data_IF_512791032358
#
_entry.id   IF_512791032358
#
_cell.length_a   1.000
_cell.length_b   1.000
_cell.length_c   1.000
_cell.angle_alpha   90.00
_cell.angle_beta   90.00
_cell.angle_gamma   90.00
#
_symmetry.space_group_name_H-M   'P 1'
#
loop_
_entity.id
_entity.type
_entity.pdbx_description
1 polymer ?
#
# COMPACT_ATOMS: atom_id res chain seq x y z
N UNK A 1 17.13 -7.00 27.75
CA UNK A 1 16.60 -7.76 27.29
C UNK A 1 15.40 -7.66 26.85
N UNK A 2 14.91 -8.12 25.63
CA UNK A 2 12.94 -8.16 24.86
C UNK A 2 12.90 -9.74 25.26
N UNK A 3 11.83 -9.89 26.29
CA UNK A 3 11.48 -11.30 26.59
C UNK A 3 10.68 -11.43 25.27
N UNK A 4 10.95 -13.02 24.75
CA UNK A 4 10.46 -13.05 23.44
C UNK A 4 9.29 -14.04 24.37
N UNK A 5 8.10 -13.10 24.17
CA UNK A 5 6.60 -13.43 25.01
C UNK A 5 6.16 -14.28 24.22
N UNK A 6 6.86 -15.49 23.38
CA UNK A 6 6.03 -16.56 22.14
C UNK A 6 6.77 -17.90 22.77
N UNK A 7 7.01 -18.44 23.61
CA UNK A 7 7.95 -20.16 23.99
C UNK A 7 6.61 -19.34 25.50
N UNK A 8 6.29 -21.05 25.15
CA UNK A 8 5.50 -21.52 26.81
C UNK A 8 6.51 -21.97 27.63
N UNK A 9 6.83 -20.77 28.06
CA UNK A 9 7.66 -20.39 29.63
C UNK A 9 7.19 -19.26 30.37
N UNK A 10 6.69 -19.71 31.30
CA UNK A 10 6.09 -19.05 32.57
C UNK A 10 6.14 -17.59 32.31
N UNK A 11 5.97 -16.75 31.99
CA UNK A 11 5.68 -15.52 32.27
C UNK A 11 4.22 -15.22 32.54
N UNK A 12 3.50 -14.06 33.57
CA UNK A 12 2.04 -14.43 33.91
C UNK A 12 1.54 -13.36 32.04
N UNK A 13 0.91 -14.31 31.36
CA UNK A 13 0.49 -13.47 30.48
C UNK A 13 -0.90 -12.52 30.84
N UNK A 14 -0.61 -11.04 30.64
CA UNK A 14 -1.55 -10.48 31.10
C UNK A 14 -2.88 -10.63 30.43
N UNK A 15 -4.07 -11.17 31.36
CA UNK A 15 -5.10 -11.80 30.95
C UNK A 15 -5.97 -10.78 30.03
N UNK A 16 -5.28 -9.50 29.18
CA UNK A 16 -5.75 -9.05 28.19
C UNK A 16 -4.97 -9.18 27.10
N UNK A 17 -3.89 -10.04 26.85
CA UNK A 17 -2.87 -10.24 25.69
C UNK A 17 -3.33 -11.30 24.90
N UNK A 18 -4.63 -10.78 23.69
CA UNK A 18 -4.78 -11.69 22.86
C UNK A 18 -3.44 -12.10 22.07
N UNK A 19 -3.93 -13.76 21.76
CA UNK A 19 -2.56 -14.38 20.91
C UNK A 19 -3.36 -14.34 19.19
N UNK A 20 -1.83 -14.40 18.80
CA UNK A 20 -2.80 -14.34 17.28
C UNK A 20 -3.48 -15.46 16.60
N UNK A 21 -3.50 -16.68 17.38
CA UNK A 21 -4.84 -17.62 17.14
C UNK A 21 -5.61 -17.57 17.34
N UNK A 22 -6.08 -17.03 18.35
CA UNK A 22 -7.36 -16.72 19.08
C UNK A 22 -8.38 -15.81 18.17
N UNK A 23 -7.82 -14.93 17.07
CA UNK A 23 -8.43 -14.42 15.85
C UNK A 23 -8.74 -15.39 14.85
N UNK A 24 -8.06 -16.53 15.16
CA UNK A 24 -8.61 -17.59 13.95
C UNK A 24 -9.91 -18.46 14.52
N UNK A 25 -9.83 -18.46 15.78
CA UNK A 25 -10.87 -19.22 16.71
C UNK A 25 -12.39 -18.71 16.96
N UNK A 26 -12.30 -17.51 17.01
CA UNK A 26 -13.82 -16.43 16.76
C UNK A 26 -13.43 -15.25 15.78
N UNK A 27 -14.43 -15.34 14.98
CA UNK A 27 -14.57 -14.54 13.90
C UNK A 27 -15.06 -13.27 13.85
N UNK A 28 -15.18 -13.08 15.51
CA UNK A 28 -16.01 -11.96 15.64
C UNK A 28 -14.57 -10.90 16.23
N UNK A 29 -13.88 -11.88 16.78
CA UNK A 29 -13.12 -11.14 17.98
C UNK A 29 -11.82 -10.35 17.23
N UNK A 30 -11.63 -10.11 16.02
CA UNK A 30 -10.77 -9.05 15.53
C UNK A 30 -11.80 -7.89 15.33
N UNK A 31 -12.94 -7.32 14.96
CA UNK A 31 -13.68 -6.64 14.69
C UNK A 31 -13.93 -5.84 16.06
N UNK A 32 -14.35 -6.93 16.63
CA UNK A 32 -14.20 -6.38 18.42
C UNK A 32 -13.21 -5.68 19.18
N UNK A 33 -12.37 -6.31 18.75
CA UNK A 33 -10.75 -5.97 19.13
C UNK A 33 -10.34 -4.67 18.60
N UNK A 34 -10.39 -4.25 17.04
CA UNK A 34 -10.37 -2.87 16.36
C UNK A 34 -11.11 -1.87 16.95
N UNK A 35 -12.35 -2.04 17.02
CA UNK A 35 -13.43 -1.37 17.89
C UNK A 35 -12.99 -0.50 19.26
N UNK A 36 -12.08 -1.20 19.84
CA UNK A 36 -11.47 -1.08 21.18
C UNK A 36 -11.16 0.38 20.77
N UNK A 37 -11.55 1.52 21.99
CA UNK A 37 -10.37 2.99 21.88
C UNK A 37 -9.29 2.76 22.38
N UNK A 38 -7.76 3.22 21.77
CA UNK A 38 -6.84 2.55 21.60
C UNK A 38 -6.13 0.72 22.14
N UNK A 39 -6.47 0.39 21.08
CA UNK A 39 -6.45 -1.45 21.34
C UNK A 39 -4.43 -1.56 20.84
N UNK A 40 -4.05 -2.15 21.96
CA UNK A 40 -2.47 -2.59 22.14
C UNK A 40 -2.25 -4.10 22.27
N UNK A 41 -1.54 -4.84 21.37
CA UNK A 41 -1.47 -3.88 20.20
C UNK A 41 -2.05 -2.98 19.27
N UNK A 42 -1.18 -2.18 18.36
CA UNK A 42 -2.14 -0.97 17.76
C UNK A 42 -2.53 -2.30 16.22
N UNK A 43 -3.80 -1.39 14.94
CA UNK A 43 -3.97 -1.97 13.95
C UNK A 43 -2.58 -2.41 13.35
N UNK A 44 -1.66 -2.00 13.21
CA UNK A 44 -0.37 -1.82 12.45
C UNK A 44 0.35 -2.81 13.22
N UNK A 45 0.47 -2.90 14.37
CA UNK A 45 1.70 -3.57 15.19
C UNK A 45 0.66 -5.33 14.80
N UNK A 46 -0.60 -5.78 14.90
CA UNK A 46 -1.21 -6.74 14.21
C UNK A 46 -1.00 -7.08 13.07
N UNK A 47 -0.77 -6.25 12.06
CA UNK A 47 -0.57 -6.66 10.96
C UNK A 47 0.90 -6.84 10.77
N UNK A 48 1.81 -6.42 11.38
CA UNK A 48 3.38 -6.99 11.28
C UNK A 48 3.32 -8.36 12.18
N UNK A 49 2.88 -8.28 13.39
CA UNK A 49 2.73 -9.48 14.14
C UNK A 49 2.07 -10.75 12.96
N UNK A 50 0.97 -10.81 12.46
CA UNK A 50 0.31 -11.66 11.76
C UNK A 50 1.74 -11.77 10.52
N UNK A 51 2.47 -11.24 9.83
CA UNK A 51 3.36 -10.53 9.08
C UNK A 51 4.51 -11.82 9.68
N UNK A 52 4.44 -11.62 10.46
CA UNK A 52 6.03 -12.00 11.41
C UNK A 52 5.53 -14.15 11.54
N UNK A 53 4.82 -13.86 11.83
CA UNK A 53 3.95 -15.57 11.81
C UNK A 53 4.16 -16.45 10.92
N UNK A 54 4.06 -15.60 9.42
CA UNK A 54 3.92 -16.47 8.02
C UNK A 54 5.88 -16.61 7.71
N UNK A 55 6.28 -15.31 8.01
CA UNK A 55 7.90 -15.36 8.20
C UNK A 55 8.46 -16.44 8.59
N UNK A 56 8.40 -16.56 10.22
CA UNK A 56 8.59 -17.83 10.77
C UNK A 56 8.36 -19.25 10.44
N UNK A 57 6.84 -18.80 9.79
CA UNK A 57 6.42 -20.42 10.11
C UNK A 57 7.05 -21.17 8.22
N UNK A 58 7.39 -19.79 6.96
CA UNK A 58 8.27 -20.16 6.32
C UNK A 58 9.92 -20.75 6.38
N UNK A 59 10.34 -19.33 7.44
CA UNK A 59 11.67 -20.23 7.72
C UNK A 59 11.93 -21.92 8.73
N UNK A 60 10.97 -21.75 9.00
CA UNK A 60 10.92 -23.16 9.62
C UNK A 60 10.61 -24.41 9.08
N UNK A 61 9.81 -24.02 8.03
CA UNK A 61 10.12 -25.53 6.60
C UNK A 61 11.22 -26.14 5.91
N UNK A 62 11.83 -26.82 6.23
CA UNK A 62 12.67 -27.71 5.46
C UNK A 62 12.10 -27.97 3.93
N UNK A 63 11.25 -27.68 3.51
CA UNK A 63 10.78 -27.77 2.22
C UNK A 63 10.36 -26.57 1.81
N UNK A 64 11.01 -26.13 0.68
CA UNK A 64 10.30 -24.77 -0.04
C UNK A 64 9.04 -24.66 -0.42
N UNK A 65 8.64 -23.72 -0.93
CA UNK A 65 6.92 -23.43 -1.21
C UNK A 65 7.07 -24.39 -2.66
N UNK A 66 6.09 -25.24 -2.48
CA UNK A 66 5.72 -26.48 -3.26
C UNK A 66 5.41 -25.83 -5.07
N UNK A 67 6.25 -25.51 -5.53
CA UNK A 67 5.62 -24.80 -6.63
C UNK A 67 5.41 -25.74 -8.11
N UNK A 68 4.05 -25.51 -7.97
CA UNK A 68 3.14 -26.19 -9.01
C UNK A 68 3.50 -25.83 -10.45
N UNK A 69 4.36 -25.94 -11.38
CA UNK A 69 4.68 -25.28 -12.22
C UNK A 69 3.73 -26.00 -13.18
N UNK A 70 2.26 -25.55 -13.65
CA UNK A 70 1.15 -26.24 -14.65
C UNK A 70 2.07 -25.50 -16.10
N UNK A 71 2.53 -25.74 -16.77
CA UNK A 71 2.32 -25.41 -18.14
C UNK A 71 1.65 -25.48 -19.42
N UNK A 72 0.63 -24.88 -19.41
CA UNK A 72 -0.58 -24.70 -20.12
C UNK A 72 -0.74 -23.46 -20.93
N UNK A 73 -0.50 -23.77 -22.19
CA UNK A 73 -0.39 -22.85 -23.53
C UNK A 73 0.89 -21.37 -23.35
N UNK A 74 2.00 -22.11 -22.62
CA UNK A 74 3.71 -21.17 -23.06
C UNK A 74 3.69 -19.71 -21.58
N UNK A 75 2.77 -19.70 -21.20
CA UNK A 75 2.84 -18.54 -19.92
C UNK A 75 3.08 -19.85 -19.02
N UNK A 76 4.22 -19.58 -18.28
CA UNK A 76 4.75 -19.64 -16.85
C UNK A 76 4.04 -19.45 -15.84
N UNK A 77 2.75 -20.63 -15.49
CA UNK A 77 1.41 -20.24 -14.50
C UNK A 77 2.51 -20.65 -12.97
N UNK A 78 3.07 -19.84 -12.58
CA UNK A 78 3.35 -20.52 -10.97
C UNK A 78 2.13 -20.64 -9.94
N UNK A 79 1.71 -21.45 -9.89
CA UNK A 79 0.65 -21.54 -8.56
C UNK A 79 1.55 -21.73 -7.28
N UNK A 80 1.36 -20.70 -6.44
CA UNK A 80 2.01 -21.37 -4.79
C UNK A 80 1.08 -21.55 -3.93
N UNK A 81 1.04 -23.19 -3.35
CA UNK A 81 0.18 -23.65 -2.86
C UNK A 81 0.72 -23.12 -0.96
N UNK A 82 0.06 -21.90 -0.39
CA UNK A 82 0.65 -21.66 0.72
C UNK A 82 0.03 -22.43 1.54
N UNK A 83 0.75 -22.71 2.75
CA UNK A 83 -0.34 -23.69 4.26
C UNK A 83 -1.20 -22.65 4.72
N UNK A 84 -2.53 -23.92 4.58
CA UNK A 84 -3.46 -22.65 5.30
C UNK A 84 -3.35 -21.88 6.41
N UNK A 85 -2.36 -21.96 7.54
CA UNK A 85 -2.65 -21.57 8.45
C UNK A 85 -1.21 -19.81 8.08
N UNK A 86 -0.64 -20.04 6.59
CA UNK A 86 -0.45 -18.71 6.34
C UNK A 86 -1.53 -17.95 5.59
N UNK A 87 -2.16 -18.73 5.06
CA UNK A 87 -3.70 -17.63 3.85
C UNK A 87 -4.30 -17.34 5.13
N UNK A 88 -4.38 -17.85 6.44
CA UNK A 88 -5.45 -17.20 7.65
C UNK A 88 -4.79 -16.25 7.91
N UNK A 89 -3.61 -15.95 7.82
CA UNK A 89 -2.82 -14.92 8.55
C UNK A 89 -2.93 -14.09 7.35
N UNK A 90 -2.65 -14.04 5.87
CA UNK A 90 -2.72 -12.92 5.11
C UNK A 90 -4.00 -12.16 5.35
N UNK A 91 -5.07 -13.33 5.24
CA UNK A 91 -6.74 -12.85 5.76
C UNK A 91 -6.78 -11.62 6.50
N UNK A 92 -6.51 -12.15 7.85
CA UNK A 92 -6.29 -11.36 8.94
C UNK A 92 -5.56 -9.62 8.81
N UNK A 93 -4.67 -10.09 7.74
CA UNK A 93 -3.78 -8.92 7.96
C UNK A 93 -5.02 -7.75 6.69
N UNK A 94 -5.16 -8.23 5.91
CA UNK A 94 -5.90 -7.86 4.97
C UNK A 94 -7.58 -7.26 5.28
N UNK A 95 -7.81 -8.28 6.02
CA UNK A 95 -9.00 -7.49 7.22
C UNK A 95 -8.57 -6.07 8.32
N UNK A 96 -7.48 -6.32 8.69
CA UNK A 96 -7.43 -4.89 9.24
C UNK A 96 -6.84 -3.79 8.49
N UNK A 97 -6.20 -4.30 7.14
CA UNK A 97 -6.06 -3.16 6.35
C UNK A 97 -7.59 -2.49 6.02
N UNK A 98 -8.38 -3.17 5.32
CA UNK A 98 -9.92 -2.66 5.14
C UNK A 98 -10.19 -2.32 6.17
N UNK A 99 -9.91 -2.52 7.85
CA UNK A 99 -10.52 -1.21 8.71
C UNK A 99 -10.09 -0.05 8.72
N UNK A 100 -8.41 -0.18 8.69
CA UNK A 100 -7.80 1.11 8.41
C UNK A 100 -8.55 1.97 7.50
N UNK A 101 -9.15 1.40 6.20
CA UNK A 101 -9.58 2.00 4.87
C UNK A 101 -8.63 1.81 3.90
N UNK A 102 -7.74 1.01 4.09
CA UNK A 102 -6.93 1.02 2.61
C UNK A 102 -5.80 2.34 3.09
N UNK A 103 -5.95 3.03 3.77
CA UNK A 103 -4.84 4.33 3.87
C UNK A 103 -3.52 4.08 3.48
N UNK A 104 -3.04 5.08 2.85
CA UNK A 104 -1.63 4.78 2.17
C UNK A 104 -0.27 5.08 3.08
N UNK A 105 -0.93 6.53 3.97
CA UNK A 105 0.11 6.81 5.07
C UNK A 105 0.07 5.47 6.28
N UNK A 106 -0.98 5.11 6.42
CA UNK A 106 -0.78 3.84 7.66
C UNK A 106 -0.27 2.57 7.13
N UNK A 107 -0.77 2.27 5.69
CA UNK A 107 0.63 1.19 4.74
C UNK A 107 1.84 1.45 5.08
N UNK A 108 2.45 2.67 4.78
CA UNK A 108 3.74 2.55 4.74
C UNK A 108 4.32 3.11 6.30
N UNK A 109 3.23 3.58 7.07
CA UNK A 109 3.80 3.18 8.73
C UNK A 109 4.24 1.82 9.06
N UNK A 110 3.84 0.50 8.20
CA UNK A 110 4.53 -0.83 8.36
C UNK A 110 5.89 -0.62 8.13
N UNK A 111 6.54 -1.80 8.58
CA UNK A 111 7.51 -2.09 7.98
C UNK A 111 7.58 -2.83 6.47
N UNK A 112 8.84 -2.13 5.54
CA UNK A 112 8.58 -2.06 4.22
C UNK A 112 8.47 -3.62 3.48
N UNK A 113 8.83 -4.43 3.95
CA UNK A 113 8.78 -5.87 3.35
C UNK A 113 7.07 -6.28 4.10
N UNK A 114 6.72 -5.72 5.10
CA UNK A 114 5.11 -6.60 5.47
C UNK A 114 4.24 -5.26 4.28
N UNK A 115 4.83 -3.47 3.80
CA UNK A 115 4.20 -3.11 2.70
C UNK A 115 3.67 -4.17 1.46
N UNK A 116 4.72 -4.48 1.27
CA UNK A 116 5.18 -4.92 0.07
C UNK A 116 4.45 -6.31 0.10
N UNK A 117 4.55 -7.23 0.70
CA UNK A 117 3.46 -8.34 1.00
C UNK A 117 2.32 -8.05 0.91
N UNK A 118 1.93 -7.17 1.97
CA UNK A 118 0.36 -6.64 2.16
C UNK A 118 -0.16 -6.45 0.84
N UNK A 119 0.35 -5.57 0.01
CA UNK A 119 0.08 -5.23 -1.41
C UNK A 119 -0.20 -6.18 -2.59
N UNK A 120 1.00 -7.32 -2.15
CA UNK A 120 0.85 -8.91 -3.13
C UNK A 120 -0.11 -9.51 -2.90
N UNK A 121 -0.34 -9.87 -1.35
CA UNK A 121 -1.34 -10.53 -1.22
C UNK A 121 -2.51 -10.05 -1.69
N UNK A 122 -3.11 -8.68 -1.48
CA UNK A 122 -4.30 -8.32 -2.42
C UNK A 122 -4.24 -8.23 -3.57
N UNK A 123 -3.66 -7.94 -4.43
CA UNK A 123 -3.29 -8.85 -5.32
C UNK A 123 -3.76 -9.63 -5.89
N UNK A 124 -3.13 -11.22 -4.99
CA UNK A 124 -3.13 -12.50 -5.27
C UNK A 124 -4.65 -12.62 -4.71
N UNK A 125 -5.27 -12.15 -3.68
CA UNK A 125 -6.58 -12.85 -3.41
C UNK A 125 -7.89 -11.85 -4.13
N UNK A 126 -7.37 -10.88 -5.02
CA UNK A 126 -8.35 -10.05 -5.98
C UNK A 126 -7.89 -10.68 -7.74
N UNK A 127 -7.29 -11.66 -7.58
CA UNK A 127 -7.04 -11.93 -8.84
C UNK A 127 -7.32 -13.04 -9.32
N UNK A 128 -8.42 -13.81 -10.30
CA UNK A 128 -9.20 -14.92 -10.42
C UNK A 128 -8.63 -15.73 -10.42
N UNK A 129 -7.25 -15.57 -11.33
CA UNK A 129 -6.23 -16.91 -11.94
C UNK A 129 -5.24 -17.13 -10.22
N UNK A 130 -5.28 -16.16 -9.81
CA UNK A 130 -4.15 -16.63 -8.24
C UNK A 130 -3.35 -16.24 -9.34
N UNK A 131 -2.61 -15.54 -9.71
CA UNK A 131 -0.87 -15.89 -10.07
C UNK A 131 -0.35 -14.72 -9.17
N UNK A 132 0.64 -14.37 -9.11
CA UNK A 132 1.91 -14.10 -7.86
C UNK A 132 2.31 -13.17 -8.90
N UNK A 133 1.92 -11.59 -8.69
CA UNK A 133 2.13 -10.43 -9.17
C UNK A 133 4.30 -10.32 -8.55
N UNK A 134 4.57 -10.23 -9.90
CA UNK A 134 5.93 -9.20 -9.03
C UNK A 134 5.87 -7.97 -9.83
N UNK A 135 6.56 -7.17 -8.28
CA UNK A 135 5.92 -5.81 -8.59
C UNK A 135 6.60 -4.98 -10.11
N UNK A 136 7.13 -5.78 -10.87
CA UNK A 136 7.51 -5.29 -12.55
C UNK A 136 6.71 -5.81 -13.62
N UNK A 137 5.98 -6.50 -13.49
CA UNK A 137 5.44 -7.28 -14.10
C UNK A 137 4.02 -7.19 -14.95
N UNK A 138 3.60 -5.93 -14.20
CA UNK A 138 1.85 -5.28 -14.40
C UNK A 138 1.98 -5.29 -15.56
N UNK A 139 2.57 -4.84 -16.93
CA UNK A 139 2.44 -4.50 -18.09
C UNK A 139 1.36 -5.60 -19.05
N UNK A 140 1.43 -6.74 -18.24
CA UNK A 140 0.26 -7.69 -18.92
C UNK A 140 -1.15 -7.60 -18.80
N UNK A 141 -1.76 -6.84 -17.58
CA UNK A 141 -3.07 -6.92 -17.52
C UNK A 141 -3.84 -6.16 -17.83
N UNK A 142 -4.97 -7.26 -18.88
CA UNK A 142 -6.22 -6.64 -19.40
C UNK A 142 -7.26 -5.70 -18.64
N UNK A 143 -7.13 -4.42 -18.56
CA UNK A 143 -7.95 -3.88 -17.90
C UNK A 143 -9.08 -3.64 -18.11
N UNK A 144 -9.42 -4.09 -19.68
CA UNK A 144 -10.85 -4.06 -19.69
C UNK A 144 -11.45 -5.56 -19.52
N UNK A 145 -10.79 -6.33 -19.20
CA UNK A 145 -11.58 -7.39 -18.81
C UNK A 145 -11.26 -7.56 -17.23
N UNK A 146 -11.26 -7.30 -16.64
CA UNK A 146 -10.44 -6.50 -15.11
C UNK A 146 -11.44 -6.85 -14.27
N UNK A 147 -11.66 -7.44 -13.10
CA UNK A 147 -12.73 -7.74 -12.05
C UNK A 147 -11.93 -5.74 -10.99
N UNK A 148 -13.29 -5.47 -10.93
CA UNK A 148 -13.67 -4.00 -10.04
C UNK A 148 -12.65 -4.32 -8.60
N UNK A 149 -12.73 -5.53 -8.36
CA UNK A 149 -11.73 -5.77 -6.82
C UNK A 149 -10.15 -5.74 -7.32
N UNK A 150 -10.01 -6.36 -8.25
CA UNK A 150 -8.41 -6.04 -8.55
C UNK A 150 -7.86 -4.76 -8.96
N UNK A 151 -9.04 -4.19 -10.03
CA UNK A 151 -8.70 -2.81 -10.07
C UNK A 151 -8.29 -2.10 -9.17
N UNK A 152 -8.83 -2.22 -7.87
CA UNK A 152 -8.79 -1.66 -6.58
C UNK A 152 -7.54 -2.02 -6.16
N UNK A 153 -6.85 -3.16 -5.81
CA UNK A 153 -5.81 -3.56 -5.90
C UNK A 153 -4.57 -2.98 -6.64
N UNK A 154 -5.01 -2.78 -8.02
CA UNK A 154 -3.54 -2.24 -8.88
C UNK A 154 -3.46 -0.69 -8.37
N UNK A 155 -4.82 0.20 -8.19
CA UNK A 155 -4.27 1.45 -7.57
C UNK A 155 -4.23 1.31 -6.58
N UNK A 156 -4.62 0.92 -5.82
CA UNK A 156 -3.89 0.91 -4.15
C UNK A 156 -2.47 0.84 -4.31
N UNK A 157 -1.83 -0.43 -4.66
CA UNK A 157 -0.32 -0.38 -5.49
C UNK A 157 0.30 0.45 -5.74
N UNK A 158 -0.05 0.88 -7.12
CA UNK A 158 0.58 2.15 -7.75
C UNK A 158 0.87 3.40 -6.81
N UNK A 159 -0.11 3.91 -5.93
CA UNK A 159 -0.95 4.88 -5.26
C UNK A 159 0.38 4.91 -4.32
N UNK A 160 0.66 3.66 -3.27
CA UNK A 160 1.59 3.65 -2.62
C UNK A 160 2.70 3.51 -3.22
N UNK A 161 3.27 3.08 -4.07
CA UNK A 161 4.81 3.38 -5.01
C UNK A 161 4.70 4.37 -5.30
N UNK A 162 3.92 5.68 -6.39
CA UNK A 162 4.17 6.41 -6.21
C UNK A 162 4.44 7.52 -4.97
N UNK A 163 3.84 7.19 -3.38
CA UNK A 163 4.04 7.76 -2.60
C UNK A 163 5.72 7.39 -2.32
N UNK A 164 5.62 6.53 -2.15
CA UNK A 164 6.86 6.08 -1.15
C UNK A 164 8.14 6.50 -2.58
N UNK A 165 8.21 6.75 -3.35
CA UNK A 165 9.27 7.09 -4.60
C UNK A 165 9.68 8.63 -4.15
N UNK A 166 8.17 9.74 -4.05
CA UNK A 166 8.23 11.04 -3.88
C UNK A 166 8.70 10.55 -1.99
N UNK A 167 8.06 10.27 -0.98
CA UNK A 167 8.80 10.36 0.56
C UNK A 167 10.37 10.35 -0.03
N UNK A 168 11.23 9.65 -0.43
CA UNK A 168 12.81 9.91 -0.38
C UNK A 168 13.12 10.97 -0.77
N UNK A 169 11.88 12.08 -1.46
CA UNK A 169 13.19 13.41 -2.10
C UNK A 169 12.05 14.76 -0.94
N UNK A 170 11.62 13.85 0.24
CA UNK A 170 10.63 15.35 1.21
C UNK A 170 11.45 14.79 2.25
N UNK A 171 11.46 13.65 2.66
CA UNK A 171 11.81 13.05 4.22
C UNK A 171 13.41 12.99 4.15
N UNK A 172 13.79 13.37 5.39
CA UNK A 172 15.37 13.04 5.99
C UNK A 172 14.94 11.49 6.24
N UNK A 173 14.96 10.84 5.39
CA UNK A 173 14.77 9.10 4.97
C UNK A 173 15.90 8.51 6.00
N UNK A 174 17.01 8.88 6.08
CA UNK A 174 18.73 8.74 6.51
C UNK A 174 18.32 8.50 8.18
N UNK A 175 17.02 9.63 8.66
CA UNK A 175 17.17 9.16 10.11
C UNK A 175 16.01 8.78 10.81
N UNK A 176 15.30 7.60 10.20
CA UNK A 176 14.23 6.74 10.35
C UNK A 176 14.62 5.39 10.27
N UNK A 177 16.32 5.07 10.50
CA UNK A 177 16.72 3.60 10.59
C UNK A 177 15.54 2.63 12.05
N UNK A 178 15.23 1.54 11.50
CA UNK A 178 14.98 0.36 12.13
C UNK A 178 14.12 -0.28 11.82
N UNK A 179 12.95 0.23 10.99
CA UNK A 179 11.24 -0.11 10.98
C UNK A 179 11.21 -0.43 9.25
N UNK A 180 11.34 0.86 8.32
CA UNK A 180 10.83 1.03 7.27
C UNK A 180 12.14 0.99 6.22
N UNK A 181 13.51 -0.12 6.80
CA UNK A 181 14.61 0.42 5.65
C UNK A 181 14.00 -1.04 4.28
N UNK A 182 13.76 -0.05 3.68
CA UNK A 182 13.93 -0.66 2.11
C UNK A 182 15.47 -0.92 1.84
N UNK A 183 15.94 -1.95 1.21
CA UNK A 183 17.03 -2.50 0.68
C UNK A 183 17.09 -1.99 -0.28
N UNK A 184 18.67 -2.11 -0.82
CA UNK A 184 18.98 -1.00 -1.90
C UNK A 184 18.87 -1.76 -3.35
N UNK A 185 18.49 -2.92 -3.38
CA UNK A 185 17.57 -3.59 -4.58
C UNK A 185 16.25 -3.26 -4.54
N UNK A 186 15.27 -3.37 -3.50
CA UNK A 186 14.11 -2.69 -3.85
C UNK A 186 14.17 -1.51 -3.94
N UNK A 187 14.67 -0.51 -3.98
CA UNK A 187 14.85 0.66 -3.66
C UNK A 187 14.91 1.02 -5.20
N UNK A 188 16.21 0.05 -5.92
CA UNK A 188 17.07 0.37 -7.38
C UNK A 188 15.52 -0.58 -7.87
N UNK A 189 14.45 -0.90 -7.71
CA UNK A 189 13.11 -1.83 -8.32
C UNK A 189 12.33 -0.72 -7.98
N UNK A 190 11.85 -0.08 -7.65
CA UNK A 190 10.58 0.31 -7.06
C UNK A 190 10.56 1.44 -7.66
N UNK A 191 11.89 2.09 -7.38
CA UNK A 191 12.26 3.49 -7.57
C UNK A 191 12.58 3.94 -8.63
N UNK A 192 13.34 3.51 -9.13
CA UNK A 192 13.66 3.61 -10.83
C UNK A 192 13.02 4.14 -11.26
N UNK A 193 13.57 4.69 -12.39
CA UNK A 193 12.94 6.14 -13.15
C UNK A 193 11.51 5.45 -14.00
N UNK A 194 11.97 4.25 -14.49
CA UNK A 194 10.85 3.54 -15.09
C UNK A 194 9.74 3.11 -14.72
N UNK A 195 10.00 2.60 -13.46
CA UNK A 195 8.37 1.98 -13.04
C UNK A 195 7.83 3.30 -12.20
N UNK A 196 8.67 4.25 -12.05
CA UNK A 196 8.28 5.53 -11.45
C UNK A 196 6.91 5.85 -12.81
N UNK A 197 7.89 6.07 -13.72
CA UNK A 197 6.80 6.57 -14.98
C UNK A 197 5.93 5.81 -15.72
N UNK A 198 6.26 4.43 -15.49
CA UNK A 198 4.71 3.51 -15.76
C UNK A 198 3.61 3.76 -14.60
N UNK A 199 3.95 4.09 -13.08
CA UNK A 199 2.97 4.12 -12.17
C UNK A 199 2.16 5.51 -12.24
N UNK A 200 3.03 6.63 -12.87
CA UNK A 200 2.18 7.60 -13.40
C UNK A 200 1.50 7.69 -14.30
N UNK A 201 1.59 7.03 -15.84
CA UNK A 201 1.20 6.55 -16.82
C UNK A 201 0.04 5.91 -16.43
N UNK A 202 0.14 4.84 -15.70
CA UNK A 202 -1.13 4.02 -15.36
C UNK A 202 -2.41 4.80 -14.01
N UNK A 203 -1.49 5.60 -13.52
CA UNK A 203 -2.75 6.19 -12.49
C UNK A 203 -3.34 7.72 -13.59
N UNK A 204 -2.89 8.09 -14.14
CA UNK A 204 -3.33 8.99 -15.72
C UNK A 204 -4.27 8.47 -16.32
N UNK A 205 -3.93 6.64 -17.00
CA UNK A 205 -4.99 6.70 -17.84
C UNK A 205 -6.22 5.87 -16.46
N UNK A 206 -6.06 5.94 -15.81
CA UNK A 206 -7.12 5.54 -14.31
C UNK A 206 -8.15 6.56 -14.46
N UNK A 207 -7.82 7.57 -14.72
CA UNK A 207 -8.56 9.38 -14.58
C UNK A 207 -9.78 8.76 -15.43
N UNK A 208 -9.37 7.93 -16.55
CA UNK A 208 -10.10 7.82 -18.08
C UNK A 208 -11.36 6.57 -17.86
N UNK A 209 -11.12 5.43 -17.06
CA UNK A 209 -11.39 4.56 -16.68
C UNK A 209 -13.55 4.54 -16.87
N UNK A 210 -13.96 3.36 -17.66
CA UNK A 210 -15.28 3.64 -17.06
C UNK A 210 -15.61 2.88 -16.27
N UNK A 211 -14.96 1.47 -15.61
CA UNK A 211 -15.19 0.84 -14.85
C UNK A 211 -14.70 1.51 -13.50
N UNK A 212 -15.41 1.37 -12.11
CA UNK A 212 -14.78 1.90 -11.07
C UNK A 212 -14.38 1.11 -10.24
N UNK A 213 -13.50 1.03 -9.70
CA UNK A 213 -12.79 -0.11 -8.36
C UNK A 213 -13.89 -0.22 -7.26
N UNK A 214 -13.82 -1.20 -7.06
CA UNK A 214 -14.47 -1.19 -5.62
C UNK A 214 -13.57 -1.73 -4.47
N UNK A 215 -14.32 -0.37 -3.27
CA UNK A 215 -13.63 -0.22 -1.88
C UNK A 215 -13.82 -1.53 -1.10
N UNK A 216 -12.62 -2.44 -0.68
CA UNK A 216 -12.86 -3.87 -0.28
C UNK A 216 -12.95 -3.45 1.70
N UNK A 217 -14.23 -4.04 1.67
CA UNK A 217 -14.78 -3.98 3.48
C UNK A 217 -13.90 -5.19 4.26
N UNK A 218 -13.69 -5.21 4.95
CA UNK A 218 -13.89 -6.28 5.97
C UNK A 218 -14.16 -7.26 5.95
N UNK A 219 -15.68 -7.56 5.38
CA UNK A 219 -16.46 -8.96 4.98
C UNK A 219 -15.67 -9.49 3.96
N UNK A 220 -15.32 -8.65 2.99
CA UNK A 220 -14.62 -8.92 1.58
C UNK A 220 -14.01 -10.16 1.86
N UNK A 221 -12.87 -10.29 3.19
CA UNK A 221 -12.77 -11.60 3.17
C UNK A 221 -13.06 -12.37 4.07
N UNK A 222 -13.09 -13.99 3.49
CA UNK A 222 -13.56 -14.81 4.09
C UNK A 222 -12.76 -15.45 4.91
N UNK A 223 -12.62 -15.90 6.71
CA UNK A 223 -11.53 -16.90 7.60
C UNK A 223 -11.81 -18.62 6.47
N UNK A 224 -10.54 -18.95 6.16
CA UNK A 224 -10.83 -20.12 6.13
C UNK A 224 -11.40 -21.17 7.37
N UNK A 225 -12.14 -22.17 7.57
CA UNK A 225 -12.63 -23.24 8.13
C UNK A 225 -12.53 -24.34 8.06
N UNK A 226 -12.30 -25.34 9.11
CA UNK A 226 -12.35 -26.65 9.05
C UNK A 226 -12.08 -27.48 8.11
N UNK A 227 -13.55 -27.37 7.81
CA UNK A 227 -14.31 -27.72 6.51
C UNK A 227 -14.60 -27.36 5.02
N UNK A 228 -13.85 -25.95 4.84
CA UNK A 228 -13.39 -25.20 3.56
C UNK A 228 -11.84 -24.52 3.83
N UNK A 229 -10.98 -25.29 3.30
CA UNK A 229 -9.61 -24.88 2.80
C UNK A 229 -9.41 -23.77 1.79
N UNK A 230 -10.89 -23.66 1.03
CA UNK A 230 -10.31 -22.55 -0.12
C UNK A 230 -10.51 -21.06 0.50
N UNK A 231 -9.70 -20.35 -0.46
CA UNK A 231 -9.76 -18.95 -0.30
C UNK A 231 -10.97 -18.41 -0.66
N UNK A 232 -11.90 -17.57 -0.11
CA UNK A 232 -13.64 -17.27 -0.80
C UNK A 232 -13.33 -15.52 -0.04
N UNK A 233 -13.40 -14.83 -1.52
CA UNK A 233 -13.89 -13.67 -0.73
C UNK A 233 -15.75 -13.22 -1.27
N UNK A 234 -16.08 -12.47 -0.43
CA UNK A 234 -17.43 -11.75 -0.22
C UNK A 234 -17.61 -10.65 -1.13
N UNK A 235 -17.38 -10.53 -2.37
CA UNK A 235 -17.09 -9.28 -2.81
C UNK A 235 -18.54 -8.26 -2.99
N UNK A 236 -19.66 -8.61 -2.50
CA UNK A 236 -20.74 -8.66 -2.58
C UNK A 236 -21.09 -7.29 -1.55
N UNK A 237 -19.79 -7.27 -0.65
CA UNK A 237 -19.97 -6.19 0.25
C UNK A 237 -18.34 -4.88 0.03
N UNK A 238 -18.24 -5.36 -1.07
CA UNK A 238 -17.17 -3.98 -1.40
C UNK A 238 -18.48 -2.94 -1.68
N UNK A 239 -17.57 -1.35 -1.81
CA UNK A 239 -18.55 -0.74 -1.73
C UNK A 239 -17.74 0.39 -2.84
N UNK A 240 -18.96 0.65 -4.02
CA UNK A 240 -18.46 1.04 -5.45
C UNK A 240 -17.67 2.66 -4.71
N UNK A 241 -16.51 2.58 -5.36
CA UNK A 241 -15.79 4.17 -4.96
C UNK A 241 -16.20 5.07 -6.17
N UNK A 242 -16.87 6.25 -5.73
CA UNK A 242 -17.40 7.51 -7.06
C UNK A 242 -16.22 8.25 -7.40
N UNK A 243 -16.66 8.07 -9.00
CA UNK A 243 -16.13 8.59 -9.84
C UNK A 243 -14.92 10.00 -9.74
N UNK A 244 -16.05 10.91 -8.64
CA UNK A 244 -15.63 11.95 -8.59
C UNK A 244 -14.46 11.86 -7.39
N UNK A 245 -14.78 11.00 -5.86
CA UNK A 245 -13.61 10.89 -5.01
C UNK A 245 -12.47 10.22 -5.61
N UNK A 246 -12.28 8.91 -6.36
CA UNK A 246 -11.78 8.56 -6.99
C UNK A 246 -10.57 9.22 -7.55
N UNK A 247 -11.14 10.25 -8.52
CA UNK A 247 -10.52 11.55 -9.68
C UNK A 247 -10.06 12.20 -8.28
N UNK A 248 -10.67 12.72 -7.66
CA UNK A 248 -10.01 13.69 -7.01
C UNK A 248 -8.71 13.61 -5.79
N UNK A 249 -8.88 11.78 -5.52
CA UNK A 249 -7.59 11.44 -4.84
C UNK A 249 -6.52 11.34 -6.00
N UNK A 250 -6.58 10.80 -6.85
CA UNK A 250 -5.86 10.37 -8.02
C UNK A 250 -5.04 11.48 -8.32
N UNK A 251 -5.77 12.61 -8.44
CA UNK A 251 -5.47 13.86 -8.81
C UNK A 251 -4.19 14.48 -7.53
N UNK A 252 -4.75 14.49 -6.46
CA UNK A 252 -3.55 14.93 -5.52
C UNK A 252 -2.58 14.33 -5.54
N UNK A 253 -2.53 12.66 -5.62
CA UNK A 253 -1.11 12.06 -5.98
C UNK A 253 -0.50 12.31 -7.06
N UNK A 254 -0.79 12.39 -7.99
CA UNK A 254 -0.17 12.70 -9.04
C UNK A 254 0.08 14.36 -8.80
N UNK A 255 -0.52 15.39 -8.95
CA UNK A 255 -0.43 16.38 -8.74
C UNK A 255 0.94 16.28 -7.46
N UNK A 256 1.15 15.90 -6.72
CA UNK A 256 1.85 15.95 -5.46
C UNK A 256 3.02 15.65 -5.79
N UNK A 257 2.93 14.67 -6.91
CA UNK A 257 4.66 13.91 -7.72
C UNK A 257 4.87 14.95 -8.65
N UNK A 258 4.04 15.32 -9.31
CA UNK A 258 4.53 16.66 -10.31
C UNK A 258 5.11 17.86 -9.68
N UNK A 259 4.54 17.95 -8.39
CA UNK A 259 5.34 19.13 -7.22
C UNK A 259 6.70 19.13 -7.33
N UNK A 260 7.09 17.91 -6.66
CA UNK A 260 7.88 17.25 -6.02
C UNK A 260 9.15 17.29 -7.10
N UNK A 261 8.96 16.88 -8.47
CA UNK A 261 9.39 17.23 -9.97
C UNK A 261 9.63 18.12 -10.18
N UNK A 262 9.34 19.38 -9.60
CA UNK A 262 9.34 20.87 -10.11
C UNK A 262 8.36 21.00 -11.68
N UNK A 263 7.77 20.16 -11.41
CA UNK A 263 6.79 20.42 -12.63
C UNK A 263 5.51 21.01 -12.27
N UNK A 264 5.58 22.30 -11.73
CA UNK A 264 4.56 23.20 -11.02
C UNK A 264 3.57 23.44 -11.95
N UNK A 265 3.66 23.53 -13.74
CA UNK A 265 2.29 23.72 -14.23
C UNK A 265 1.44 22.61 -14.46
N UNK A 266 1.81 20.79 -14.66
CA UNK A 266 0.94 19.67 -14.50
C UNK A 266 0.72 20.10 -13.07
N UNK A 267 1.39 19.81 -11.82
CA UNK A 267 0.63 20.06 -10.70
C UNK A 267 -0.14 20.77 -10.08
N UNK A 268 0.22 22.21 -10.86
CA UNK A 268 -1.52 22.86 -10.96
C UNK A 268 -2.55 22.69 -11.36
N UNK A 269 -2.25 21.72 -12.60
CA UNK A 269 -3.65 21.38 -13.34
C UNK A 269 -4.02 20.30 -12.35
N UNK A 270 -3.70 19.74 -11.82
CA UNK A 270 -3.85 18.70 -11.38
C UNK A 270 -4.84 18.57 -9.77
N UNK A 271 -4.18 19.69 -9.15
CA UNK A 271 -4.70 20.22 -7.61
C UNK A 271 -6.06 21.04 -8.19
N UNK A 272 -5.95 21.40 -9.69
CA UNK A 272 -7.15 22.24 -9.54
C UNK A 272 -8.23 21.59 -9.74
N UNK A 273 -8.12 20.50 -10.60
CA UNK A 273 -8.74 18.87 -10.90
C UNK A 273 -9.22 18.67 -9.73
N UNK A 274 -8.71 17.98 -8.93
CA UNK A 274 -8.73 17.22 -7.54
C UNK A 274 -9.47 18.52 -6.50
N UNK A 275 -9.28 19.85 -6.11
CA UNK A 275 -10.63 20.38 -5.87
C UNK A 275 -11.92 20.63 -6.60
N UNK A 276 -11.80 20.45 -7.98
CA UNK A 276 -13.07 20.70 -8.49
C UNK A 276 -13.85 19.12 -8.31
N UNK A 277 -13.22 18.24 -8.27
CA UNK A 277 -14.21 16.37 -7.87
C UNK A 277 -14.45 16.37 -6.76
N UNK A 278 -13.34 17.28 -5.52
CA UNK A 278 -13.46 17.16 -4.80
C UNK A 278 -14.95 17.84 -4.23
N UNK A 279 -15.35 18.85 -5.06
CA UNK A 279 -16.03 19.82 -4.77
C UNK A 279 -17.83 18.39 -5.00
N UNK A 280 -17.98 18.02 -5.85
CA UNK A 280 -18.49 17.40 -6.89
C UNK A 280 -18.84 16.09 -5.78
N UNK A 281 -18.02 15.45 -5.02
CA UNK A 281 -18.11 14.42 -3.96
C UNK A 281 -19.60 14.62 -2.63
N UNK A 282 -20.54 13.92 -3.13
CA UNK A 282 -22.06 13.84 -2.51
C UNK A 282 -21.88 12.87 -1.35
N UNK A 283 -20.98 11.35 -1.70
CA UNK A 283 -20.65 10.90 -0.30
C UNK A 283 -19.54 10.57 -0.69
N UNK A 284 -18.96 10.25 0.54
CA UNK A 284 -17.52 10.45 0.82
C UNK A 284 -17.17 8.57 1.25
N UNK A 285 -16.61 7.44 0.93
CA UNK A 285 -16.63 5.91 0.91
C UNK A 285 -15.21 6.12 1.71
N UNK A 286 -14.51 6.67 1.98
CA UNK A 286 -13.03 7.01 2.56
C UNK A 286 -11.68 6.62 2.25
N UNK A 287 -12.26 6.47 0.18
CA UNK A 287 -10.86 6.12 -0.65
C UNK A 287 -10.04 7.03 -0.20
N UNK A 288 -10.75 8.32 -0.64
CA UNK A 288 -9.86 9.84 -0.07
C UNK A 288 -9.94 10.33 0.74
N UNK A 289 -8.65 10.25 1.14
CA UNK A 289 -7.55 10.26 2.23
C UNK A 289 -6.46 11.63 2.38
N UNK A 290 -6.87 12.34 1.69
CA UNK A 290 -6.31 13.83 1.60
C UNK A 290 -6.70 15.24 2.35
N UNK A 291 -5.45 15.76 2.71
CA UNK A 291 -6.04 16.84 3.92
C UNK A 291 -6.33 18.13 2.85
N UNK A 292 -7.38 18.40 3.27
CA UNK A 292 -8.05 19.71 2.09
C UNK A 292 -7.20 21.04 2.58
N UNK A 293 -6.73 21.15 3.79
CA UNK A 293 -6.04 22.64 4.09
C UNK A 293 -4.90 22.29 3.14
N UNK A 294 -3.81 20.90 3.10
CA UNK A 294 -2.87 21.16 2.40
C UNK A 294 -2.76 20.93 0.89
N UNK A 295 -3.88 20.50 0.18
CA UNK A 295 -4.79 21.20 -0.95
C UNK A 295 -4.23 22.42 -1.42
N UNK A 296 -5.12 23.81 -0.34
CA UNK A 296 -4.99 24.52 -0.68
C UNK A 296 -3.61 25.14 -0.95
N UNK A 297 -2.70 24.67 -0.06
CA UNK A 297 -1.76 25.29 -0.22
C UNK A 297 -1.09 24.82 -0.71
N UNK A 298 -0.92 23.97 -1.75
CA UNK A 298 -0.48 23.26 -2.64
C UNK A 298 -1.08 24.37 -4.27
N UNK A 299 -2.18 23.98 -4.11
CA UNK A 299 -2.89 25.24 -5.04
C UNK A 299 -2.27 26.97 -5.30
N UNK A 300 -2.08 27.27 -4.36
CA UNK A 300 -1.07 29.05 -4.06
C UNK A 300 0.17 28.35 -4.31
N UNK A 301 0.78 27.49 -3.26
CA UNK A 301 2.25 27.50 -4.25
C UNK A 301 2.70 26.73 -5.46
N UNK A 302 1.50 26.75 -6.31
CA UNK A 302 1.96 26.60 -8.18
C UNK A 302 1.30 27.98 -8.57
N UNK A 303 1.12 28.89 -7.78
CA UNK A 303 0.53 29.94 -8.69
C UNK A 303 1.36 31.33 -8.79
N UNK A 304 1.32 31.39 -10.14
CA UNK A 304 2.70 32.26 -10.69
C UNK A 304 2.87 33.86 -9.91
N UNK A 305 1.67 34.27 -9.41
CA UNK A 305 1.50 35.31 -8.32
C UNK A 305 1.90 35.14 -7.12
N UNK A 306 2.48 34.39 -6.45
CA UNK A 306 3.15 34.15 -5.45
C UNK A 306 5.14 34.05 -6.04
N UNK A 307 4.97 34.02 -7.11
CA UNK A 307 7.23 34.14 -7.44
C UNK A 307 7.17 35.35 -7.78
N UNK A 308 6.56 36.43 -7.40
CA UNK A 308 6.91 37.68 -7.32
C UNK A 308 7.94 37.91 -5.67
N UNK A 309 7.88 36.87 -4.05
CA UNK A 309 8.54 37.29 -2.97
C UNK A 309 8.64 35.96 -2.52
N UNK A 310 9.72 35.78 -2.23
CA UNK A 310 10.38 34.59 -1.44
C UNK A 310 10.33 33.28 -1.09
N UNK A 311 8.78 32.81 -1.15
CA UNK A 311 8.78 31.05 -0.30
C UNK A 311 9.47 30.12 -1.15
N UNK A 312 8.70 29.84 -2.50
CA UNK A 312 9.42 29.15 -3.58
C UNK A 312 11.17 29.04 -3.89
N UNK A 313 11.37 30.67 -3.73
CA UNK A 313 12.78 30.47 -3.90
C UNK A 313 13.64 30.25 -2.56
N UNK A 314 13.36 30.22 -1.12
CA UNK A 314 13.76 29.76 -0.28
C UNK A 314 13.46 28.05 -0.54
N UNK A 315 12.21 27.31 -0.84
CA UNK A 315 11.47 26.26 -1.04
C UNK A 315 13.19 25.42 -1.87
N UNK A 316 13.16 26.42 -3.30
CA UNK A 316 14.00 25.89 -4.55
C UNK A 316 15.28 25.86 -4.28
N UNK A 317 15.66 26.92 -3.28
CA UNK A 317 17.59 27.03 -2.88
C UNK A 317 17.94 25.96 -2.09
N UNK A 318 17.25 25.86 -0.78
CA UNK A 318 17.13 25.13 0.23
C UNK A 318 17.12 23.60 -0.49
N UNK A 319 16.83 22.93 -1.22
CA UNK A 319 16.35 21.51 -2.01
C UNK A 319 17.20 21.73 -2.91
N UNK A 320 17.80 22.15 -3.71
CA UNK A 320 18.85 22.23 -4.72
C UNK A 320 20.14 22.29 -4.05
N UNK A 321 20.40 22.75 -3.22
CA UNK A 321 21.53 22.23 -2.55
C UNK A 321 21.58 21.30 -1.71
N UNK A 322 20.72 20.57 -1.26
CA UNK A 322 20.34 19.01 -0.43
C UNK A 322 20.72 17.93 -1.70
N UNK A 323 19.86 18.25 -2.68
CA UNK A 323 20.14 17.22 -4.36
C UNK A 323 21.74 17.27 -4.71
N UNK A 324 22.65 18.32 -4.65
CA UNK A 324 23.50 18.67 -5.33
C UNK A 324 25.03 17.92 -4.28
N UNK A 325 24.47 18.27 -2.62
CA UNK A 325 25.17 17.23 -1.63
C UNK A 325 24.75 15.94 -2.18
N UNK A 326 23.97 14.90 -2.07
CA UNK A 326 23.46 13.62 -2.63
C UNK A 326 24.08 13.32 -3.83
N UNK A 327 24.11 14.41 -5.00
CA UNK A 327 24.80 13.81 -6.10
C UNK A 327 26.34 13.84 -6.18
N UNK A 328 27.16 14.45 -5.28
CA UNK A 328 28.46 14.47 -4.89
C UNK A 328 29.16 13.12 -4.09
N UNK A 329 28.16 13.10 -3.34
CA UNK A 329 28.05 11.73 -2.35
C UNK A 329 28.41 10.32 -3.05
N UNK A 330 27.67 10.38 -4.11
CA UNK A 330 27.56 9.01 -4.95
C UNK A 330 29.11 8.98 -6.24
N UNK A 331 30.02 10.47 -6.16
CA UNK A 331 30.78 10.35 -7.39
C UNK A 331 32.15 10.02 -5.83
N UNK A 332 32.33 10.08 -4.49
CA UNK A 332 32.93 9.56 -4.05
C UNK A 332 33.45 8.16 -3.27
N UNK A 333 32.41 7.45 -4.05
CA UNK A 333 32.63 5.79 -3.39
C UNK A 333 33.04 4.89 -4.52
N UNK A 334 33.89 5.74 -5.65
CA UNK A 334 34.64 4.35 -6.61
C UNK A 334 36.25 5.35 -6.35
N UNK A 335 36.57 4.66 -5.62
CA UNK A 335 38.16 4.82 -5.34
C UNK A 335 38.87 3.75 -4.34
#
# INVERSE_FOLDING_TARGET
>A
MEVDLLNAGSVPISPDTVLSFEFLLDKELLLKYLQKPNPDPTPLDLITKFHNVITTTLRNRMEPETIESTTVNGSNEVKINHPAKNIAMKILSLKVAAFLNWNVAQIRALPFKTQVDLLQDLMYFTNEERTVFEITNLEQVDLKATLPEFLFALVLFHRWALNTSMHRVTSNWQQRYGINEMSLRDENIICCPENIQKTISFLHESLQWEQMPKLLSFDCFQMPTETNDSIECKWSKATLISRDEFCAQICYDLGTSFFYQEDYKAAKELFHKCQEYSNLVTQQNMFASFDKNSLQVYIKACDPSVHKKSLLIKFSIHWRRKRRDKQATCIYVEN
#
